data_IF_727964903756
#
_entry.id   IF_727964903756
#
_cell.length_a   1.000
_cell.length_b   1.000
_cell.length_c   1.000
_cell.angle_alpha   90.00
_cell.angle_beta   90.00
_cell.angle_gamma   90.00
#
_symmetry.space_group_name_H-M   'P 1'
#
loop_
_entity.id
_entity.type
_entity.pdbx_description
1 polymer ?
#
# COMPACT_ATOMS: atom_id res chain seq x y z
N UNK A 1 -59.11 36.95 -66.72
CA UNK A 1 -57.83 36.95 -66.26
C UNK A 1 -58.49 36.59 -64.57
N UNK A 2 -58.82 36.76 -63.82
CA UNK A 2 -59.45 36.30 -62.38
C UNK A 2 -59.57 34.66 -62.26
N UNK A 3 -59.46 34.03 -63.01
CA UNK A 3 -59.66 32.42 -62.65
C UNK A 3 -58.00 32.13 -62.66
N UNK A 4 -57.23 32.35 -63.33
CA UNK A 4 -55.88 31.84 -62.89
C UNK A 4 -55.49 32.31 -61.99
N UNK A 5 -55.87 33.39 -61.13
CA UNK A 5 -55.01 33.81 -59.86
C UNK A 5 -55.43 32.48 -58.42
N UNK A 6 -56.80 32.24 -58.68
CA UNK A 6 -57.64 31.01 -57.57
C UNK A 6 -56.92 30.03 -57.81
N UNK A 7 -56.29 29.47 -58.85
CA UNK A 7 -55.87 28.27 -59.24
C UNK A 7 -53.92 28.17 -57.90
N UNK A 8 -53.14 29.60 -58.72
CA UNK A 8 -52.20 29.74 -57.85
C UNK A 8 -52.24 29.81 -56.41
N UNK A 9 -53.38 30.19 -55.88
CA UNK A 9 -53.20 30.26 -54.41
C UNK A 9 -53.57 28.91 -53.80
N UNK A 10 -54.31 27.94 -54.54
CA UNK A 10 -54.47 26.84 -53.80
C UNK A 10 -53.60 26.11 -54.01
N UNK A 11 -52.36 26.30 -54.91
CA UNK A 11 -51.23 25.46 -54.91
C UNK A 11 -49.82 25.73 -53.75
N UNK A 12 -50.14 26.87 -52.80
CA UNK A 12 -49.53 27.33 -52.25
C UNK A 12 -49.84 27.18 -50.49
N UNK A 13 -50.89 25.95 -50.78
CA UNK A 13 -51.04 25.89 -49.14
C UNK A 13 -50.87 24.36 -48.69
N UNK A 14 -50.44 23.79 -49.45
CA UNK A 14 -50.55 22.69 -49.10
C UNK A 14 -48.56 22.05 -49.23
N UNK A 15 -48.08 22.77 -48.41
CA UNK A 15 -46.80 22.41 -47.70
C UNK A 15 -47.14 22.59 -45.96
N UNK A 16 -48.23 21.66 -45.33
CA UNK A 16 -48.17 21.90 -44.01
C UNK A 16 -47.32 20.46 -43.95
N UNK A 17 -46.20 20.85 -43.36
CA UNK A 17 -45.10 19.76 -42.84
C UNK A 17 -46.45 18.18 -42.35
N UNK A 18 -46.29 17.19 -43.07
CA UNK A 18 -47.26 16.13 -42.54
C UNK A 18 -46.74 15.74 -41.35
N UNK A 19 -47.56 15.91 -40.13
CA UNK A 19 -46.41 15.89 -38.81
C UNK A 19 -46.03 14.42 -38.80
N UNK A 20 -45.11 13.99 -38.39
CA UNK A 20 -44.57 12.84 -37.76
C UNK A 20 -45.28 12.16 -37.15
N UNK A 21 -45.80 10.65 -37.88
CA UNK A 21 -46.17 9.87 -37.24
C UNK A 21 -45.26 9.68 -35.74
N UNK A 22 -45.92 10.42 -34.75
CA UNK A 22 -44.76 10.34 -33.08
C UNK A 22 -43.66 10.56 -32.83
N UNK A 23 -43.16 11.51 -32.51
CA UNK A 23 -41.91 11.81 -31.67
C UNK A 23 -41.07 10.90 -31.08
N UNK A 24 -40.96 9.40 -31.79
CA UNK A 24 -40.19 8.81 -31.29
C UNK A 24 -38.57 8.96 -31.17
N UNK A 25 -38.05 9.44 -30.48
CA UNK A 25 -35.91 9.68 -30.73
C UNK A 25 -35.37 8.71 -29.74
N UNK A 26 -34.19 8.34 -30.62
CA UNK A 26 -33.57 7.76 -29.66
C UNK A 26 -31.80 7.78 -29.66
N UNK A 27 -30.73 8.68 -28.80
CA UNK A 27 -30.05 9.16 -29.30
C UNK A 27 -28.75 8.48 -28.12
N UNK A 28 -27.23 8.79 -29.01
CA UNK A 28 -26.00 8.10 -28.04
C UNK A 28 -25.25 9.47 -28.11
N UNK A 29 -25.74 9.69 -26.35
CA UNK A 29 -24.86 10.76 -25.83
C UNK A 29 -23.21 10.48 -25.01
N UNK A 30 -22.59 10.69 -25.49
CA UNK A 30 -21.23 10.50 -24.55
C UNK A 30 -20.98 11.45 -23.77
N UNK A 31 -20.68 10.76 -22.71
CA UNK A 31 -19.94 11.70 -21.76
C UNK A 31 -18.75 11.57 -20.67
N UNK A 32 -18.09 12.31 -21.98
CA UNK A 32 -16.61 12.37 -22.11
C UNK A 32 -16.02 13.40 -21.42
N UNK A 33 -15.19 13.31 -20.53
CA UNK A 33 -14.77 15.08 -19.92
C UNK A 33 -13.31 15.31 -20.82
N UNK A 34 -12.97 14.58 -21.83
CA UNK A 34 -11.76 14.69 -22.34
C UNK A 34 -12.12 15.09 -24.10
N UNK A 35 -11.74 15.64 -24.49
CA UNK A 35 -12.06 16.11 -26.14
C UNK A 35 -12.00 14.69 -26.95
N UNK A 36 -10.59 13.62 -26.87
CA UNK A 36 -10.23 12.76 -27.19
C UNK A 36 -9.34 11.60 -26.48
N UNK A 37 -10.54 10.70 -26.15
CA UNK A 37 -9.93 9.35 -25.29
C UNK A 37 -8.79 8.43 -25.75
N UNK A 38 -8.07 7.90 -24.80
CA UNK A 38 -6.81 7.06 -25.28
C UNK A 38 -7.52 5.68 -25.58
N UNK A 39 -6.71 4.87 -26.55
CA UNK A 39 -7.19 3.58 -26.40
C UNK A 39 -6.93 2.95 -25.26
N UNK A 40 -7.91 2.11 -24.34
CA UNK A 40 -8.42 1.50 -23.43
C UNK A 40 -9.14 2.44 -22.06
N UNK A 41 -9.18 3.89 -22.61
CA UNK A 41 -9.83 4.52 -21.73
C UNK A 41 -11.17 4.44 -21.71
N UNK A 42 -11.64 4.59 -20.79
CA UNK A 42 -13.52 4.32 -20.60
C UNK A 42 -14.38 5.87 -20.93
N UNK A 43 -14.83 5.63 -21.90
CA UNK A 43 -15.56 6.45 -22.53
C UNK A 43 -17.18 6.13 -22.03
N UNK A 44 -18.12 6.62 -20.61
CA UNK A 44 -19.72 6.86 -20.30
C UNK A 44 -20.24 7.06 -21.59
N UNK A 45 -21.03 6.57 -21.63
CA UNK A 45 -22.21 6.60 -22.55
C UNK A 45 -23.81 6.46 -22.10
N UNK A 46 -24.51 7.43 -22.48
CA UNK A 46 -25.99 7.32 -21.91
C UNK A 46 -26.64 6.96 -23.61
N UNK A 47 -27.45 5.78 -23.65
CA UNK A 47 -28.24 5.60 -24.41
C UNK A 47 -29.87 6.08 -24.06
N UNK A 48 -30.13 7.41 -25.04
CA UNK A 48 -31.49 8.41 -24.20
C UNK A 48 -32.29 8.06 -25.45
N UNK A 49 -33.35 7.58 -24.58
CA UNK A 49 -35.02 7.50 -25.53
C UNK A 49 -35.55 8.38 -25.23
N UNK A 50 -36.46 9.10 -25.76
CA UNK A 50 -37.90 9.92 -25.82
C UNK A 50 -38.97 9.19 -26.52
N UNK A 51 -39.79 9.12 -26.16
CA UNK A 51 -41.56 9.16 -26.63
C UNK A 51 -42.69 9.60 -26.11
N UNK A 52 -43.61 9.97 -26.75
CA UNK A 52 -44.49 10.54 -26.45
C UNK A 52 -45.70 9.65 -26.62
N UNK A 53 -45.47 8.67 -26.43
CA UNK A 53 -46.76 7.16 -26.37
C UNK A 53 -46.42 6.25 -25.41
N UNK A 54 -47.21 5.62 -24.94
CA UNK A 54 -46.93 4.29 -23.86
C UNK A 54 -46.16 3.16 -24.60
N UNK A 55 -45.16 2.96 -24.10
CA UNK A 55 -44.47 1.75 -24.94
C UNK A 55 -44.70 0.35 -23.38
N UNK A 56 -44.81 -0.76 -24.42
CA UNK A 56 -44.42 -2.10 -23.51
C UNK A 56 -43.47 -3.09 -25.05
N UNK A 57 -43.26 -4.09 -24.26
CA UNK A 57 -42.69 -5.07 -25.21
C UNK A 57 -41.28 -4.57 -25.62
N UNK A 58 -40.29 -3.91 -24.86
CA UNK A 58 -39.39 -3.42 -25.04
C UNK A 58 -37.91 -3.90 -25.51
N UNK A 59 -37.20 -3.75 -26.26
CA UNK A 59 -35.52 -4.63 -26.31
C UNK A 59 -34.73 -3.92 -27.76
N UNK A 60 -33.65 -2.66 -26.96
CA UNK A 60 -32.74 -2.34 -26.75
C UNK A 60 -31.48 -3.29 -27.53
N UNK A 61 -31.09 -3.22 -28.84
CA UNK A 61 -30.47 -4.12 -29.75
C UNK A 61 -29.18 -3.31 -30.07
N UNK A 62 -27.50 -3.22 -29.58
CA UNK A 62 -26.59 -2.60 -30.29
C UNK A 62 -26.35 -3.60 -30.87
N UNK A 63 -25.53 -2.65 -32.04
CA UNK A 63 -24.75 -3.82 -33.10
C UNK A 63 -23.49 -3.74 -33.11
N UNK A 64 -23.28 -5.57 -32.86
CA UNK A 64 -22.00 -5.64 -32.64
C UNK A 64 -20.82 -5.04 -33.32
N UNK A 65 -19.38 -4.91 -32.67
CA UNK A 65 -18.74 -4.05 -32.79
C UNK A 65 -17.42 -4.83 -32.18
N UNK A 66 -16.29 -4.98 -33.14
CA UNK A 66 -14.54 -5.68 -32.67
C UNK A 66 -13.63 -3.90 -31.95
N UNK A 67 -14.52 -3.41 -32.55
CA UNK A 67 -13.53 -1.93 -32.22
C UNK A 67 -13.55 -1.99 -30.62
N UNK A 68 -14.82 -1.74 -29.95
CA UNK A 68 -15.35 -1.78 -28.11
C UNK A 68 -15.42 -2.75 -27.73
N UNK A 69 -15.00 -2.74 -26.19
CA UNK A 69 -15.74 -3.78 -25.39
C UNK A 69 -16.48 -2.90 -24.75
N UNK A 70 -17.68 -3.25 -23.97
CA UNK A 70 -18.68 -2.76 -23.64
C UNK A 70 -19.38 -3.25 -22.29
N UNK A 71 -19.92 -2.53 -21.26
CA UNK A 71 -20.57 -3.71 -20.33
C UNK A 71 -21.75 -1.91 -19.91
N UNK A 72 -22.83 -2.18 -19.05
CA UNK A 72 -24.13 -1.55 -18.85
C UNK A 72 -23.62 -1.38 -17.57
N UNK A 73 -23.60 -0.32 -16.91
CA UNK A 73 -23.12 -0.01 -15.63
C UNK A 73 -24.03 0.13 -14.67
N UNK A 74 -25.56 0.48 -15.08
CA UNK A 74 -26.58 0.26 -13.99
C UNK A 74 -28.13 0.46 -14.63
N UNK A 75 -29.18 -0.02 -13.74
CA UNK A 75 -30.30 -0.71 -14.24
C UNK A 75 -30.83 0.47 -15.26
N UNK A 76 -31.81 0.47 -16.35
CA UNK A 76 -32.02 1.21 -17.06
C UNK A 76 -33.03 1.98 -16.51
N UNK A 77 -33.02 3.35 -16.24
CA UNK A 77 -34.10 4.37 -15.80
C UNK A 77 -35.28 4.62 -16.78
N UNK A 78 -36.01 4.38 -16.48
CA UNK A 78 -38.00 5.02 -17.08
C UNK A 78 -38.38 5.73 -16.62
N UNK A 79 -38.57 7.13 -17.27
CA UNK A 79 -39.34 8.16 -15.86
C UNK A 79 -40.58 8.82 -17.35
N UNK A 80 -41.42 9.38 -16.52
CA UNK A 80 -42.33 10.62 -17.19
C UNK A 80 -41.50 12.17 -17.27
N UNK A 81 -41.22 12.37 -18.18
CA UNK A 81 -40.65 14.35 -17.98
C UNK A 81 -40.80 15.05 -18.29
N UNK A 82 -41.28 16.43 -18.32
CA UNK A 82 -42.04 16.90 -18.68
C UNK A 82 -41.08 18.05 -20.15
N UNK A 83 -40.96 17.65 -21.25
CA UNK A 83 -40.23 17.92 -22.19
C UNK A 83 -40.84 18.87 -23.22
N UNK A 84 -40.13 20.48 -23.74
CA UNK A 84 -41.06 20.97 -24.41
C UNK A 84 -42.24 21.33 -24.51
N UNK A 85 -43.05 21.02 -22.89
CA UNK A 85 -44.09 21.60 -22.52
C UNK A 85 -44.96 20.40 -22.92
N UNK A 86 -45.13 19.10 -23.11
CA UNK A 86 -45.77 17.89 -23.32
C UNK A 86 -45.10 16.92 -22.48
N UNK A 87 -45.85 15.84 -21.81
CA UNK A 87 -45.48 14.80 -20.39
C UNK A 87 -44.57 13.76 -21.91
N UNK A 88 -43.36 13.10 -21.78
CA UNK A 88 -42.73 12.15 -22.95
C UNK A 88 -42.34 11.64 -22.04
N UNK A 89 -42.16 9.93 -22.39
CA UNK A 89 -41.20 9.14 -21.75
C UNK A 89 -40.28 9.11 -21.93
N UNK A 90 -39.02 9.12 -21.00
CA UNK A 90 -37.50 9.45 -21.15
C UNK A 90 -37.36 7.60 -20.74
N UNK A 91 -36.36 6.94 -21.36
CA UNK A 91 -35.55 6.02 -21.37
C UNK A 91 -34.00 6.06 -21.10
N UNK A 92 -33.17 6.23 -20.21
CA UNK A 92 -31.84 5.94 -20.15
C UNK A 92 -31.18 4.78 -19.66
N UNK A 93 -30.27 4.15 -20.35
CA UNK A 93 -29.13 3.28 -20.65
C UNK A 93 -28.11 3.57 -20.54
N UNK A 94 -27.18 3.63 -19.34
CA UNK A 94 -25.87 4.24 -18.72
C UNK A 94 -25.21 2.60 -19.20
N UNK A 95 -23.93 3.01 -19.91
CA UNK A 95 -23.03 2.09 -20.18
C UNK A 95 -21.66 2.76 -20.14
N UNK A 96 -20.61 2.00 -20.34
CA UNK A 96 -18.88 2.31 -20.44
C UNK A 96 -18.35 1.81 -21.54
N UNK A 97 -17.87 1.86 -22.29
CA UNK A 97 -17.36 1.60 -23.69
C UNK A 97 -16.04 1.81 -23.45
N UNK A 98 -15.00 1.05 -24.37
CA UNK A 98 -13.52 0.89 -24.36
C UNK A 98 -13.32 1.04 -25.62
N UNK A 99 -12.23 2.04 -25.88
CA UNK A 99 -12.09 1.71 -27.81
C UNK A 99 -10.69 0.94 -27.52
N UNK A 100 -10.83 0.03 -28.47
CA UNK A 100 -9.73 -1.19 -29.02
C UNK A 100 -8.62 -1.18 -29.34
N UNK A 101 -8.58 -0.06 -30.23
CA UNK A 101 -7.49 0.45 -30.91
C UNK A 101 -7.78 2.47 -31.70
N UNK A 102 -6.76 2.29 -32.09
CA UNK A 102 -6.65 3.86 -32.55
C UNK A 102 -7.76 4.74 -33.68
N UNK A 103 -7.79 5.92 -33.88
CA UNK A 103 -8.05 6.82 -34.48
C UNK A 103 -9.26 6.67 -34.67
N UNK A 104 -10.59 6.67 -36.02
CA UNK A 104 -11.91 6.92 -36.14
C UNK A 104 -12.75 5.82 -35.94
N UNK A 105 -13.40 5.66 -34.79
CA UNK A 105 -13.93 4.75 -34.40
C UNK A 105 -15.93 4.92 -33.64
N UNK A 106 -16.45 3.67 -34.69
CA UNK A 106 -17.98 4.44 -34.04
C UNK A 106 -18.52 2.95 -33.51
N UNK A 107 -19.00 3.84 -32.33
CA UNK A 107 -20.30 2.89 -31.44
C UNK A 107 -21.65 2.81 -31.54
N UNK A 108 -22.27 1.74 -31.77
CA UNK A 108 -23.62 1.06 -32.77
C UNK A 108 -23.34 1.32 -33.72
N UNK A 109 -24.78 1.14 -34.52
CA UNK A 109 -25.66 1.89 -34.19
C UNK A 109 -26.45 1.02 -32.93
N UNK A 110 -27.41 1.69 -32.57
CA UNK A 110 -28.61 1.13 -31.30
C UNK A 110 -29.73 0.95 -32.16
N UNK A 111 -30.80 0.21 -31.99
CA UNK A 111 -32.08 -0.21 -32.37
C UNK A 111 -32.80 -0.76 -31.03
N UNK A 112 -33.88 0.26 -30.79
CA UNK A 112 -34.51 -0.08 -29.83
C UNK A 112 -36.08 -0.66 -30.84
N UNK A 113 -36.49 -1.84 -30.80
CA UNK A 113 -37.66 -2.61 -30.84
C UNK A 113 -38.63 -2.11 -29.33
N UNK A 114 -40.04 -2.16 -30.03
CA UNK A 114 -40.90 -1.73 -28.86
C UNK A 114 -42.07 -1.78 -29.50
N UNK A 115 -43.07 -2.11 -28.64
CA UNK A 115 -44.85 -2.01 -28.99
C UNK A 115 -45.53 -0.54 -28.43
N UNK A 116 -45.58 0.07 -29.59
CA UNK A 116 -46.25 1.45 -29.32
C UNK A 116 -47.61 1.34 -28.95
N UNK A 117 -48.44 1.72 -28.22
CA UNK A 117 -49.90 2.22 -27.42
C UNK A 117 -50.12 3.36 -27.70
N UNK A 118 -50.97 3.34 -28.98
CA UNK A 118 -51.58 4.86 -29.65
C UNK A 118 -52.76 5.33 -28.85
N UNK A 119 -53.07 6.75 -29.01
CA UNK A 119 -54.44 6.81 -28.09
C UNK A 119 -55.37 6.35 -28.34
N UNK A 120 -55.46 5.10 -29.35
CA UNK A 120 -57.28 4.35 -29.78
C UNK A 120 -56.72 2.86 -28.68
N UNK A 121 -55.59 2.80 -27.98
CA UNK A 121 -55.52 1.71 -27.95
C UNK A 121 -54.52 0.48 -28.69
N UNK A 122 -54.30 0.68 -29.86
CA UNK A 122 -53.79 -0.11 -30.75
C UNK A 122 -52.65 -0.15 -30.53
N UNK A 123 -51.66 -1.54 -30.94
CA UNK A 123 -50.68 -1.51 -30.45
C UNK A 123 -50.03 -1.97 -31.17
N UNK A 124 -48.87 -1.63 -32.00
CA UNK A 124 -47.75 -1.62 -32.94
C UNK A 124 -46.76 -1.61 -32.84
N UNK A 125 -45.81 -2.53 -33.59
CA UNK A 125 -44.41 -2.96 -33.31
C UNK A 125 -43.50 -1.80 -34.40
N UNK A 126 -42.22 -1.26 -33.76
CA UNK A 126 -41.82 0.01 -34.01
C UNK A 126 -40.48 -0.24 -33.92
N UNK A 127 -39.73 0.07 -34.77
CA UNK A 127 -37.61 0.29 -34.19
C UNK A 127 -37.17 1.89 -34.54
N UNK A 128 -37.16 2.00 -33.62
CA UNK A 128 -36.05 3.15 -33.11
C UNK A 128 -34.85 2.93 -33.50
N UNK A 129 -34.17 4.18 -34.41
CA UNK A 129 -32.79 3.89 -34.68
C UNK A 129 -32.27 5.22 -34.03
N UNK A 130 -30.67 4.72 -33.37
CA UNK A 130 -29.86 5.58 -33.42
C UNK A 130 -28.69 6.09 -34.03
N UNK A 131 -28.43 6.89 -34.57
CA UNK A 131 -27.14 7.16 -35.30
C UNK A 131 -26.11 6.49 -34.24
N UNK A 132 -24.90 6.21 -34.82
CA UNK A 132 -23.57 5.66 -34.44
C UNK A 132 -22.99 6.97 -33.58
N UNK A 133 -22.50 6.81 -32.72
CA UNK A 133 -21.91 7.98 -31.91
C UNK A 133 -20.42 7.56 -32.79
N UNK A 134 -19.77 8.66 -33.18
CA UNK A 134 -18.33 8.87 -33.98
C UNK A 134 -17.54 9.43 -32.81
N UNK A 135 -16.06 8.43 -32.49
CA UNK A 135 -15.25 8.90 -31.47
C UNK A 135 -13.65 8.75 -32.28
N UNK A 136 -12.89 10.02 -32.17
CA UNK A 136 -11.73 10.03 -32.57
C UNK A 136 -10.94 8.94 -31.23
N UNK A 137 -10.19 8.45 -31.49
CA UNK A 137 -9.74 7.95 -30.19
C UNK A 137 -7.80 7.75 -30.37
N UNK A 138 -7.28 8.37 -29.65
CA UNK A 138 -5.80 9.25 -29.45
C UNK A 138 -5.19 7.36 -29.05
N UNK A 139 -3.72 7.44 -29.65
CA UNK A 139 -2.79 6.39 -29.37
C UNK A 139 -2.76 6.43 -28.18
N UNK A 140 -2.31 5.05 -26.86
CA UNK A 140 -1.86 4.60 -26.09
C UNK A 140 0.04 5.27 -26.08
N UNK A 141 0.34 6.03 -25.32
CA UNK A 141 1.86 6.44 -25.49
C UNK A 141 2.68 5.24 -25.52
N UNK A 142 3.66 5.28 -26.53
CA UNK A 142 4.75 4.41 -26.60
C UNK A 142 5.42 3.94 -25.12
N UNK A 143 5.36 2.56 -24.80
CA UNK A 143 5.61 1.97 -23.82
C UNK A 143 5.87 0.63 -23.86
N UNK A 144 6.81 0.07 -23.13
CA UNK A 144 7.52 -1.16 -23.24
C UNK A 144 6.25 -1.93 -22.23
N UNK A 145 5.99 -3.27 -22.51
CA UNK A 145 5.47 -3.64 -21.52
C UNK A 145 3.67 -4.23 -21.59
N UNK A 146 2.65 -4.19 -20.47
CA UNK A 146 1.78 -4.33 -20.36
C UNK A 146 1.06 -2.93 -20.47
N UNK A 147 -0.25 -2.67 -21.10
CA UNK A 147 -0.75 -1.08 -21.70
C UNK A 147 -2.11 -1.10 -20.83
N UNK A 148 -2.76 -0.42 -19.70
CA UNK A 148 -3.82 -0.34 -19.56
C UNK A 148 -3.90 0.86 -19.23
N UNK A 149 -5.17 1.33 -19.11
CA UNK A 149 -5.69 2.51 -18.47
C UNK A 149 -6.43 2.90 -17.56
N UNK A 150 -6.58 3.66 -16.67
CA UNK A 150 -7.74 3.81 -15.39
C UNK A 150 -7.30 5.96 -15.46
N UNK A 151 -8.68 5.55 -14.55
CA UNK A 151 -9.25 7.40 -13.90
C UNK A 151 -8.15 7.46 -12.42
N UNK A 152 -8.37 6.06 -11.83
CA UNK A 152 -7.66 6.15 -10.15
C UNK A 152 -7.21 4.88 -10.50
N UNK A 153 -5.63 4.72 -9.18
CA UNK A 153 -4.93 3.38 -9.48
C UNK A 153 -5.10 3.34 -8.39
N UNK A 154 -4.99 2.43 -7.35
CA UNK A 154 -5.30 2.16 -5.52
C UNK A 154 -4.39 0.91 -5.97
N UNK A 155 -3.15 0.37 -5.28
CA UNK A 155 -2.70 -0.65 -4.50
C UNK A 155 -2.67 -1.09 -3.08
N UNK A 156 -2.75 -2.26 -2.41
CA UNK A 156 -2.64 -2.64 -1.20
C UNK A 156 -1.92 -3.61 -0.99
N UNK A 157 -1.19 -3.71 -0.35
CA UNK A 157 -0.77 -5.06 0.65
C UNK A 157 -0.89 -5.41 1.76
N UNK A 158 -0.97 -6.74 1.91
CA UNK A 158 -1.33 -7.50 3.16
C UNK A 158 -0.01 -8.90 3.25
N UNK A 159 0.25 -9.13 4.45
CA UNK A 159 1.56 -10.02 4.79
C UNK A 159 0.90 -10.60 5.63
N UNK A 160 0.92 -11.98 5.77
CA UNK A 160 0.65 -13.32 6.90
C UNK A 160 1.30 -13.18 7.99
N UNK A 161 2.42 -12.11 8.35
CA UNK A 161 3.32 -12.61 8.55
C UNK A 161 4.73 -11.64 8.45
N UNK A 162 5.85 -11.24 9.51
CA UNK A 162 6.63 -10.40 9.43
C UNK A 162 7.70 -11.78 8.43
N UNK A 163 8.40 -11.06 7.12
CA UNK A 163 8.66 -11.87 6.21
C UNK A 163 10.42 -11.70 6.49
N UNK A 164 10.64 -10.85 7.42
CA UNK A 164 11.83 -10.72 8.07
C UNK A 164 12.35 -11.52 9.02
N UNK A 165 11.51 -12.29 9.68
CA UNK A 165 11.89 -13.25 10.93
C UNK A 165 11.26 -14.28 10.65
N UNK A 166 11.16 -14.74 9.50
CA UNK A 166 10.69 -16.38 9.70
C UNK A 166 11.44 -17.37 10.23
N UNK A 167 10.52 -18.32 11.65
CA UNK A 167 10.67 -19.39 11.82
C UNK A 167 11.00 -20.18 10.43
N UNK A 168 12.11 -21.44 10.90
CA UNK A 168 11.94 -22.17 9.89
C UNK A 168 11.23 -23.43 9.71
N UNK A 169 11.10 -23.01 8.35
CA UNK A 169 10.04 -23.91 7.14
C UNK A 169 8.69 -22.87 7.45
N UNK A 170 8.68 -21.70 8.08
CA UNK A 170 7.63 -21.13 7.98
C UNK A 170 7.27 -20.10 6.59
N UNK A 171 6.51 -20.22 6.23
CA UNK A 171 6.14 -20.00 5.01
C UNK A 171 5.04 -18.49 5.21
N UNK A 172 5.60 -17.18 4.21
CA UNK A 172 5.16 -15.56 4.05
C UNK A 172 4.28 -15.72 3.20
N UNK A 173 3.04 -15.60 3.35
CA UNK A 173 1.88 -15.12 2.09
C UNK A 173 1.75 -13.59 1.60
N UNK A 174 1.90 -13.27 0.75
CA UNK A 174 1.80 -11.32 0.45
C UNK A 174 0.87 -11.86 -0.50
N UNK A 175 0.16 -10.92 -0.10
CA UNK A 175 -1.56 -10.58 -0.87
C UNK A 175 -1.46 -8.93 -0.90
N UNK A 176 -1.51 -9.04 -2.71
CA UNK A 176 -1.31 -7.31 -3.22
C UNK A 176 -2.90 -7.40 -4.41
N UNK A 177 -3.77 -6.30 -3.56
CA UNK A 177 -4.84 -6.27 -4.09
C UNK A 177 -4.60 -4.67 -5.31
N UNK A 178 -4.86 -4.76 -6.11
CA UNK A 178 -5.22 -3.40 -7.40
C UNK A 178 -5.98 -3.37 -7.73
N UNK A 179 -6.21 -1.88 -7.77
CA UNK A 179 -8.35 -1.56 -7.98
C UNK A 179 -8.20 -0.42 -8.61
N UNK A 180 -8.34 -0.61 -9.74
CA UNK A 180 -8.36 0.60 -10.97
C UNK A 180 -10.22 1.32 -11.24
N UNK A 181 -10.10 2.30 -11.25
CA UNK A 181 -11.19 2.87 -11.86
C UNK A 181 -11.07 3.05 -12.86
N UNK A 182 -12.41 2.45 -13.95
CA UNK A 182 -12.30 2.81 -14.93
C UNK A 182 -11.86 1.92 -16.25
N UNK A 183 -11.16 0.87 -15.60
CA UNK A 183 -10.99 -0.55 -16.30
C UNK A 183 -11.97 -1.74 -16.17
N UNK A 184 -11.66 -2.81 -17.04
CA UNK A 184 -12.38 -3.82 -17.14
C UNK A 184 -11.14 -4.44 -16.49
N UNK A 185 -11.46 -6.04 -15.60
CA UNK A 185 -10.34 -6.68 -15.17
C UNK A 185 -9.74 -7.48 -16.13
N UNK A 186 -9.87 -7.92 -17.30
CA UNK A 186 -9.36 -8.28 -18.28
C UNK A 186 -8.22 -6.99 -18.95
N UNK A 187 -8.55 -5.93 -18.70
CA UNK A 187 -7.16 -4.87 -19.13
C UNK A 187 -5.82 -4.63 -17.81
N UNK A 188 -6.38 -5.17 -16.55
CA UNK A 188 -5.66 -5.02 -15.48
C UNK A 188 -4.20 -5.81 -15.98
N UNK A 189 -3.00 -5.86 -15.51
CA UNK A 189 -2.15 -6.75 -15.94
C UNK A 189 -2.01 -7.89 -15.18
N UNK A 190 -1.18 -8.96 -16.08
CA UNK A 190 -1.44 -9.90 -15.36
C UNK A 190 -0.43 -9.99 -14.28
N UNK A 191 -0.34 -10.98 -12.90
CA UNK A 191 0.26 -11.06 -11.64
C UNK A 191 2.05 -10.81 -11.96
N UNK A 192 2.56 -10.29 -11.73
CA UNK A 192 3.78 -9.99 -11.21
C UNK A 192 4.52 -11.91 -11.30
N UNK A 193 5.51 -12.40 -12.31
CA UNK A 193 6.26 -13.59 -12.05
C UNK A 193 7.41 -12.84 -11.07
N UNK A 194 7.75 -13.90 -9.90
CA UNK A 194 8.56 -13.80 -9.27
C UNK A 194 9.38 -14.79 -8.97
N UNK A 195 10.46 -14.46 -9.08
CA UNK A 195 11.67 -16.16 -9.24
C UNK A 195 12.98 -15.82 -8.55
N UNK A 196 13.42 -16.52 -8.02
CA UNK A 196 14.66 -16.00 -7.34
C UNK A 196 15.63 -17.70 -6.88
N UNK A 197 16.14 -17.80 -6.77
CA UNK A 197 17.37 -18.69 -6.60
C UNK A 197 17.17 -19.34 -5.34
N UNK A 198 17.09 -18.52 -4.33
CA UNK A 198 16.76 -18.74 -3.07
C UNK A 198 15.15 -18.42 -2.09
N UNK A 199 14.36 -18.70 -3.41
CA UNK A 199 12.90 -18.61 -2.73
C UNK A 199 12.52 -19.38 -3.33
N UNK A 200 11.47 -20.96 -3.00
CA UNK A 200 10.59 -21.31 -3.76
C UNK A 200 8.91 -20.52 -3.28
N UNK A 201 8.95 -20.53 -4.36
CA UNK A 201 7.80 -19.21 -4.48
C UNK A 201 6.37 -20.17 -4.97
N UNK A 202 4.97 -20.02 -4.37
CA UNK A 202 3.86 -20.93 -4.47
C UNK A 202 3.00 -19.79 -5.53
N UNK A 203 2.08 -19.48 -6.19
CA UNK A 203 1.13 -18.53 -6.85
C UNK A 203 -0.29 -19.31 -7.03
N UNK A 204 -1.43 -19.05 -6.38
CA UNK A 204 -2.70 -19.53 -6.66
C UNK A 204 -3.52 -18.82 -7.61
N UNK A 205 -3.94 -19.01 -8.43
CA UNK A 205 -4.97 -18.65 -9.42
C UNK A 205 -5.06 -17.08 -8.97
N UNK A 206 -4.91 -15.93 -9.86
CA UNK A 206 -5.79 -14.49 -9.81
C UNK A 206 -6.93 -14.40 -9.65
N UNK A 207 -7.10 -13.74 -8.99
CA UNK A 207 -8.97 -13.37 -8.40
C UNK A 207 -9.06 -11.75 -9.40
N UNK A 208 -9.95 -12.08 -9.86
CA UNK A 208 -10.37 -10.76 -10.53
C UNK A 208 -12.15 -10.39 -10.72
N UNK A 209 -12.50 -9.34 -10.15
CA UNK A 209 -13.92 -8.46 -9.97
C UNK A 209 -13.90 -7.46 -10.64
N UNK A 210 -15.50 -7.14 -11.01
CA UNK A 210 -15.77 -6.01 -11.59
C UNK A 210 -17.10 -5.47 -10.48
N UNK A 211 -16.12 -4.09 -9.56
CA UNK A 211 -17.20 -3.56 -9.20
C UNK A 211 -18.21 -2.11 -9.77
N UNK A 212 -19.35 -2.34 -9.86
CA UNK A 212 -20.16 -1.31 -10.46
C UNK A 212 -20.23 -0.11 -9.21
N UNK A 213 -19.84 1.03 -9.62
CA UNK A 213 -20.29 2.23 -8.94
C UNK A 213 -20.74 3.45 -9.34
N UNK A 214 -20.83 4.06 -8.81
CA UNK A 214 -21.57 5.61 -9.51
C UNK A 214 -20.48 6.40 -10.31
N UNK A 215 -19.70 6.15 -9.58
CA UNK A 215 -18.23 7.03 -10.42
C UNK A 215 -17.82 6.03 -11.37
N UNK A 216 -18.08 5.27 -11.83
CA UNK A 216 -17.98 3.85 -12.93
C UNK A 216 -17.43 2.49 -12.57
N UNK A 217 -17.23 1.40 -13.58
CA UNK A 217 -16.99 0.48 -13.13
C UNK A 217 -15.42 0.38 -12.43
N UNK A 218 -15.32 -0.67 -11.61
CA UNK A 218 -13.97 -0.33 -10.54
C UNK A 218 -13.31 -1.46 -10.66
N UNK A 219 -12.12 -2.31 -11.46
CA UNK A 219 -11.99 -3.41 -11.60
C UNK A 219 -10.79 -3.88 -10.49
N UNK A 220 -10.98 -4.70 -10.46
CA UNK A 220 -9.94 -5.58 -9.18
C UNK A 220 -9.49 -6.98 -9.34
N UNK A 221 -8.02 -7.17 -8.79
CA UNK A 221 -7.00 -8.02 -9.29
C UNK A 221 -6.45 -8.43 -7.96
N UNK A 222 -6.25 -9.44 -7.50
CA UNK A 222 -5.91 -9.80 -6.09
C UNK A 222 -4.78 -10.90 -6.42
N UNK A 223 -3.71 -10.48 -6.68
CA UNK A 223 -2.62 -11.43 -6.66
C UNK A 223 -2.10 -12.14 -5.74
N UNK A 224 -1.62 -13.29 -4.84
CA UNK A 224 -1.02 -13.80 -4.14
C UNK A 224 -0.24 -14.44 -4.45
N UNK A 225 1.29 -14.57 -3.27
CA UNK A 225 2.14 -15.57 -3.52
C UNK A 225 2.15 -16.16 -2.26
N UNK A 226 3.05 -17.26 -2.06
CA UNK A 226 3.62 -17.88 -0.79
C UNK A 226 5.11 -18.19 -0.87
N UNK A 227 5.69 -17.33 -0.06
CA UNK A 227 6.94 -17.60 -0.02
C UNK A 227 7.57 -18.49 0.57
N UNK A 228 8.64 -19.20 0.53
CA UNK A 228 9.59 -20.23 1.57
C UNK A 228 10.94 -19.92 1.01
N UNK A 229 11.62 -19.22 1.85
CA UNK A 229 13.22 -18.97 1.58
C UNK A 229 13.85 -21.10 1.98
N UNK A 230 14.77 -21.05 1.52
CA UNK A 230 15.33 -22.36 1.44
C UNK A 230 17.20 -22.52 2.00
N UNK A 231 17.41 -21.28 1.02
CA UNK A 231 19.23 -20.99 1.74
C UNK A 231 19.54 -20.30 3.00
N UNK A 232 18.58 -20.66 3.66
CA UNK A 232 18.68 -19.83 4.90
C UNK A 232 19.18 -18.13 5.17
N UNK A 233 19.63 -17.65 4.11
CA UNK A 233 20.66 -16.17 4.03
C UNK A 233 18.99 -15.27 4.06
N UNK A 234 19.58 -13.99 4.49
CA UNK A 234 18.06 -13.24 3.97
C UNK A 234 18.15 -12.91 2.30
N UNK A 235 17.31 -12.98 1.62
CA UNK A 235 17.29 -12.04 0.23
C UNK A 235 15.85 -11.08 0.38
N UNK A 236 16.33 -10.31 -0.68
CA UNK A 236 15.20 -9.21 -0.78
C UNK A 236 14.56 -8.83 -2.20
N UNK A 237 13.08 -9.50 -2.58
CA UNK A 237 12.30 -9.00 -3.47
C UNK A 237 12.23 -7.68 -3.93
N UNK A 238 12.69 -7.53 -5.81
CA UNK A 238 12.89 -6.43 -5.74
C UNK A 238 10.99 -5.13 -6.42
N UNK A 239 11.58 -4.12 -6.17
CA UNK A 239 9.87 -3.85 -5.92
C UNK A 239 9.58 -4.10 -8.26
N UNK A 240 8.52 -4.16 -7.98
CA UNK A 240 7.75 -4.47 -9.10
C UNK A 240 6.84 -2.94 -9.51
N UNK A 241 7.55 -2.41 -10.79
CA UNK A 241 6.68 -1.11 -11.20
C UNK A 241 6.01 -1.31 -12.30
N UNK A 242 4.37 -1.50 -11.56
CA UNK A 242 3.38 -1.48 -12.67
C UNK A 242 2.93 0.10 -13.48
N UNK A 243 3.44 0.11 -15.16
CA UNK A 243 2.95 1.43 -15.79
C UNK A 243 1.36 1.81 -15.46
N UNK A 244 1.12 2.65 -15.88
CA UNK A 244 -0.42 2.79 -16.53
C UNK A 244 -0.86 4.24 -16.72
N UNK A 245 -1.91 4.46 -17.66
CA UNK A 245 -1.87 5.90 -17.85
C UNK A 245 -3.51 6.39 -17.36
N UNK A 246 -2.82 7.28 -16.58
CA UNK A 246 -4.06 8.36 -15.62
C UNK A 246 -4.72 8.65 -16.52
N UNK A 247 -6.12 8.50 -17.02
CA UNK A 247 -7.26 9.52 -17.72
C UNK A 247 -7.53 10.70 -17.29
N UNK A 248 -7.42 10.61 -15.64
CA UNK A 248 -7.80 11.79 -15.25
C UNK A 248 -6.94 13.36 -15.11
N UNK A 249 -5.31 12.61 -15.45
CA UNK A 249 -4.21 13.58 -15.74
C UNK A 249 -3.73 13.53 -16.87
N UNK A 250 -3.98 12.85 -17.93
CA UNK A 250 -3.36 12.66 -19.39
C UNK A 250 -2.15 12.36 -19.19
N UNK A 251 -1.66 11.35 -18.52
CA UNK A 251 -0.51 11.15 -18.25
C UNK A 251 0.06 10.03 -18.29
N UNK A 252 1.61 9.18 -18.43
CA UNK A 252 1.82 7.74 -18.04
C UNK A 252 2.07 8.32 -16.15
N UNK A 253 1.64 7.56 -15.71
CA UNK A 253 2.07 7.24 -14.06
C UNK A 253 2.57 5.56 -14.13
N UNK A 254 3.45 5.62 -12.24
CA UNK A 254 3.37 4.36 -12.07
C UNK A 254 3.12 4.11 -11.01
N UNK A 255 2.80 2.52 -10.39
CA UNK A 255 2.41 2.68 -9.44
C UNK A 255 3.68 1.45 -9.13
N UNK A 256 4.01 1.17 -7.65
CA UNK A 256 4.97 0.09 -7.34
C UNK A 256 4.71 -0.84 -6.28
N UNK A 257 4.74 -1.96 -6.40
CA UNK A 257 4.78 -3.42 -5.51
C UNK A 257 6.08 -3.13 -4.62
N UNK A 258 5.91 -2.77 -3.08
CA UNK A 258 6.87 -2.20 -2.92
C UNK A 258 8.06 -3.72 -2.74
N UNK A 259 9.30 -3.38 -2.36
CA UNK A 259 10.23 -4.18 -1.97
C UNK A 259 10.36 -5.61 -1.51
N UNK A 260 10.29 -6.32 -1.01
CA UNK A 260 10.24 -6.87 0.15
C UNK A 260 11.58 -7.50 0.70
N UNK A 261 11.93 -7.89 1.82
CA UNK A 261 13.16 -8.41 2.77
C UNK A 261 12.54 -9.95 3.01
N UNK A 262 12.75 -11.03 2.87
CA UNK A 262 12.72 -12.08 3.55
C UNK A 262 13.66 -12.82 3.96
N UNK A 263 13.62 -13.05 5.59
CA UNK A 263 14.61 -14.25 5.96
C UNK A 263 14.31 -14.76 7.59
N UNK A 264 15.33 -15.64 7.66
CA UNK A 264 14.54 -16.34 9.09
C UNK A 264 15.36 -16.20 10.36
N UNK A 265 15.01 -16.08 11.18
CA UNK A 265 15.04 -15.74 12.62
C UNK A 265 16.28 -16.00 13.15
N UNK A 266 16.53 -17.19 12.84
CA UNK A 266 17.91 -18.54 13.37
C UNK A 266 18.87 -17.56 12.51
N UNK A 267 19.07 -17.23 11.34
CA UNK A 267 19.99 -16.51 11.12
C UNK A 267 20.76 -15.65 11.86
N UNK A 268 19.75 -14.45 12.70
CA UNK A 268 20.42 -13.73 13.42
C UNK A 268 20.76 -14.14 14.48
N UNK A 269 19.93 -14.92 15.33
CA UNK A 269 20.87 -15.40 16.80
C UNK A 269 21.91 -16.32 16.19
N UNK A 270 22.37 -16.80 15.14
CA UNK A 270 23.86 -17.21 15.38
C UNK A 270 24.80 -16.40 14.90
N UNK A 271 24.60 -14.90 14.51
CA UNK A 271 25.91 -13.80 15.06
C UNK A 271 26.35 -13.64 16.03
N UNK A 272 26.73 -14.67 17.14
CA UNK A 272 27.66 -14.05 18.23
C UNK A 272 28.58 -12.59 17.77
N UNK A 273 28.45 -11.75 18.60
CA UNK A 273 29.49 -10.63 18.09
C UNK A 273 30.47 -10.84 18.10
N UNK A 274 30.68 -10.88 16.83
CA UNK A 274 32.15 -11.18 16.12
C UNK A 274 33.09 -9.62 16.60
N UNK A 275 33.85 -9.49 18.12
CA UNK A 275 34.68 -8.11 18.09
C UNK A 275 34.42 -7.46 19.03
N UNK A 276 33.96 -7.44 19.83
CA UNK A 276 33.55 -6.52 21.25
C UNK A 276 33.69 -7.68 21.97
N UNK A 277 35.11 -7.81 22.68
CA UNK A 277 34.79 -7.85 24.17
C UNK A 277 34.37 -6.86 24.86
N UNK A 278 33.23 -6.98 26.19
CA UNK A 278 32.46 -6.37 26.83
C UNK A 278 33.12 -6.00 27.56
N UNK A 279 33.45 -4.46 28.35
CA UNK A 279 34.25 -4.06 29.32
C UNK A 279 34.73 -4.74 30.63
N UNK A 280 33.92 -5.48 31.05
CA UNK A 280 33.91 -6.67 32.28
C UNK A 280 35.19 -7.45 31.84
N UNK A 281 34.74 -7.93 30.39
CA UNK A 281 35.84 -9.70 29.65
C UNK A 281 37.45 -8.61 29.77
N UNK A 282 37.42 -7.41 29.15
CA UNK A 282 38.58 -6.53 29.07
C UNK A 282 39.20 -6.05 30.46
N UNK A 283 38.28 -5.72 31.55
CA UNK A 283 39.10 -5.46 33.34
C UNK A 283 39.69 -6.81 33.43
N UNK A 284 38.79 -8.46 33.18
CA UNK A 284 39.16 -9.17 33.73
C UNK A 284 40.49 -9.92 32.90
N UNK A 285 40.69 -9.20 31.77
CA UNK A 285 42.04 -10.14 30.96
C UNK A 285 43.19 -9.37 31.27
N UNK A 286 43.00 -7.26 31.34
CA UNK A 286 43.75 -6.86 32.02
C UNK A 286 44.21 -7.39 33.28
N UNK A 287 43.15 -7.64 34.34
CA UNK A 287 43.52 -7.89 35.52
C UNK A 287 44.21 -9.46 35.64
N UNK A 288 44.10 -10.30 35.27
CA UNK A 288 44.88 -11.39 35.25
C UNK A 288 46.31 -11.40 34.46
N UNK A 289 46.24 -11.02 33.65
CA UNK A 289 47.60 -10.68 33.04
C UNK A 289 48.92 -9.55 33.87
N UNK A 290 48.04 -8.46 34.75
CA UNK A 290 48.52 -7.62 35.52
C UNK A 290 48.94 -8.52 37.19
N UNK A 291 48.17 -9.42 37.54
CA UNK A 291 48.42 -10.03 38.38
C UNK A 291 49.40 -11.40 38.25
N UNK A 292 49.49 -12.09 37.02
CA UNK A 292 50.68 -12.59 36.07
C UNK A 292 51.91 -11.99 36.44
N UNK A 293 51.68 -10.65 35.69
CA UNK A 293 53.37 -10.28 35.91
C UNK A 293 53.56 -9.21 37.39
N UNK A 294 52.53 -9.37 38.37
CA UNK A 294 53.13 -9.51 39.38
C UNK A 294 54.07 -10.22 40.03
N UNK A 295 52.93 -11.34 40.22
CA UNK A 295 53.99 -12.68 40.82
C UNK A 295 54.76 -13.18 40.25
N UNK A 296 55.30 -12.72 38.82
CA UNK A 296 56.46 -13.26 38.11
C UNK A 296 57.34 -12.86 38.24
N UNK A 297 57.47 -10.84 38.39
CA UNK A 297 58.28 -10.07 38.53
C UNK A 297 58.72 -10.35 40.47
N UNK A 298 57.34 -10.71 41.32
CA UNK A 298 57.76 -10.76 42.40
C UNK A 298 58.73 -12.09 42.90
N UNK A 299 58.58 -12.98 42.16
CA UNK A 299 59.08 -14.54 42.33
C UNK A 299 61.12 -14.09 41.16
N UNK A 300 60.74 -13.68 40.06
CA UNK A 300 62.24 -13.26 39.81
C UNK A 300 62.88 -12.37 41.38
N UNK A 301 62.66 -11.25 42.21
CA UNK A 301 63.01 -10.32 42.92
C UNK A 301 63.66 -11.25 43.64
N UNK A 302 62.08 -12.36 44.46
CA UNK A 302 62.78 -12.93 45.29
C UNK A 302 64.10 -13.77 44.94
N UNK A 303 64.11 -14.55 44.09
CA UNK A 303 65.12 -15.29 43.04
C UNK A 303 66.46 -14.20 43.26
N UNK A 304 66.53 -13.16 42.53
CA UNK A 304 68.03 -12.27 42.58
C UNK A 304 68.35 -11.88 43.50
N UNK A 305 67.43 -11.09 44.89
CA UNK A 305 67.85 -10.61 46.04
C UNK A 305 67.09 -10.88 46.93
N UNK A 306 67.38 -12.11 47.77
CA UNK A 306 66.78 -12.45 48.79
C UNK A 306 66.50 -11.76 50.32
N UNK A 307 68.31 -10.76 49.89
CA UNK A 307 68.02 -10.06 51.36
C UNK A 307 67.23 -8.51 51.16
N UNK A 308 66.96 -7.60 50.20
CA UNK A 308 66.30 -7.14 49.98
C UNK A 308 64.60 -6.68 49.69
N UNK A 309 64.43 -8.59 49.47
CA UNK A 309 63.12 -8.28 49.50
C UNK A 309 62.80 -8.64 51.13
N UNK A 310 63.30 -9.02 51.91
CA UNK A 310 63.01 -9.52 52.90
C UNK A 310 62.56 -8.47 53.80
N UNK A 311 63.63 -7.29 53.63
CA UNK A 311 63.88 -6.16 54.43
C UNK A 311 62.62 -4.90 53.79
N UNK A 312 62.53 -5.39 52.50
CA UNK A 312 61.11 -4.67 51.89
C UNK A 312 59.90 -5.11 51.80
N UNK A 313 59.85 -6.49 52.24
CA UNK A 313 58.38 -7.08 52.63
C UNK A 313 58.24 -6.48 54.24
N UNK A 314 59.24 -6.54 55.50
CA UNK A 314 59.13 -6.15 56.78
C UNK A 314 58.34 -4.42 56.39
N UNK A 315 59.00 -3.79 55.27
CA UNK A 315 58.24 -2.75 55.49
C UNK A 315 56.55 -2.31 54.80
N UNK A 316 56.64 -3.11 54.22
CA UNK A 316 55.18 -3.13 53.36
C UNK A 316 54.35 -4.33 54.54
N UNK A 317 54.78 -5.06 55.10
CA UNK A 317 53.54 -5.85 55.76
C UNK A 317 53.46 -5.25 56.91
N UNK A 318 54.44 -4.08 57.27
CA UNK A 318 54.13 -3.57 58.89
C UNK A 318 53.25 -2.38 58.14
N UNK A 319 52.88 -1.64 57.40
CA UNK A 319 52.51 -0.41 56.68
C UNK A 319 50.68 -0.60 56.26
N UNK A 320 50.83 -2.46 55.84
CA UNK A 320 49.61 -2.69 55.18
C UNK A 320 49.41 -3.84 55.80
N UNK A 321 48.03 -3.65 57.20
CA UNK A 321 48.13 -5.19 57.95
C UNK A 321 45.88 -5.39 57.17
N UNK A 322 46.37 -6.50 56.38
CA UNK A 322 45.05 -7.00 55.35
C UNK A 322 44.11 -7.36 56.76
N UNK A 323 44.40 -7.41 57.95
CA UNK A 323 43.33 -7.91 58.75
C UNK A 323 43.05 -6.98 59.18
N UNK A 324 43.79 -5.99 60.02
CA UNK A 324 43.16 -4.22 60.25
C UNK A 324 42.28 -3.38 59.15
N UNK A 325 42.17 -3.85 58.07
CA UNK A 325 41.96 -3.50 57.26
C UNK A 325 40.02 -4.04 57.21
N UNK A 326 40.51 -5.13 57.08
CA UNK A 326 39.08 -5.67 57.04
C UNK A 326 38.43 -5.76 58.17
N UNK A 327 39.05 -5.78 59.64
CA UNK A 327 38.36 -4.93 60.89
C UNK A 327 37.83 -3.69 60.55
N UNK A 328 38.23 -2.82 59.92
CA UNK A 328 37.93 -1.53 59.57
C UNK A 328 36.64 -1.43 58.67
N UNK A 329 36.82 -2.34 57.80
CA UNK A 329 35.21 -2.06 56.68
C UNK A 329 34.31 -2.99 57.15
N UNK A 330 34.40 -4.12 58.40
CA UNK A 330 33.56 -4.82 59.43
C UNK A 330 32.67 -3.80 60.35
N UNK A 331 33.63 -2.29 61.00
CA UNK A 331 32.81 -2.03 61.80
C UNK A 331 32.08 -0.70 61.06
N UNK A 332 32.68 -0.46 60.00
CA UNK A 332 31.88 1.05 59.54
C UNK A 332 30.99 0.36 58.44
N UNK A 333 30.42 -0.66 58.10
CA UNK A 333 29.23 -1.93 57.94
C UNK A 333 28.71 -1.86 59.19
N UNK A 334 29.01 -2.09 60.63
CA UNK A 334 28.53 -2.44 61.56
C UNK A 334 27.75 -1.02 62.00
N UNK A 335 28.27 0.01 61.62
CA UNK A 335 28.13 1.53 62.13
C UNK A 335 28.34 1.99 63.51
N UNK A 336 29.74 0.78 64.03
CA UNK A 336 30.33 1.27 65.19
C UNK A 336 31.55 2.10 64.32
N UNK A 337 30.96 3.35 64.74
CA UNK A 337 31.92 4.50 64.02
C UNK A 337 33.06 4.88 65.16
N UNK A 338 33.00 4.54 66.31
CA UNK A 338 34.12 4.56 67.48
C UNK A 338 34.94 4.05 66.97
N UNK A 339 34.87 2.62 66.76
CA UNK A 339 35.88 1.09 66.39
C UNK A 339 36.35 1.91 65.10
N UNK A 340 35.85 2.07 63.82
CA UNK A 340 36.15 2.07 62.89
C UNK A 340 36.96 3.27 62.75
N UNK A 341 37.21 4.45 63.72
CA UNK A 341 38.23 5.94 63.95
C UNK A 341 38.91 4.92 64.45
N UNK A 342 39.04 4.39 65.52
CA UNK A 342 40.56 3.52 65.99
C UNK A 342 41.52 2.88 65.28
N UNK A 343 40.52 2.08 64.46
CA UNK A 343 40.93 1.16 63.31
C UNK A 343 41.62 2.11 62.03
N UNK A 344 41.04 2.66 61.92
CA UNK A 344 41.69 3.93 60.66
C UNK A 344 42.62 4.60 60.85
N UNK A 345 42.82 4.91 62.21
CA UNK A 345 44.46 5.71 62.44
C UNK A 345 45.49 4.70 62.31
N UNK A 346 45.08 2.91 63.16
CA UNK A 346 46.00 2.26 62.72
C UNK A 346 46.16 1.56 61.56
N UNK A 347 45.32 1.50 60.18
CA UNK A 347 45.88 1.49 59.05
C UNK A 347 46.19 2.70 58.52
N UNK A 348 46.40 4.18 58.92
CA UNK A 348 46.90 5.24 58.14
C UNK A 348 46.16 5.50 57.04
N UNK A 349 45.23 5.70 57.56
CA UNK A 349 43.69 6.69 56.70
C UNK A 349 44.61 7.94 56.56
N UNK A 350 43.70 8.82 55.91
CA UNK A 350 43.83 10.20 55.83
C UNK A 350 43.87 11.29 56.50
N UNK A 351 43.89 12.15 57.18
CA UNK A 351 43.54 13.00 58.14
C UNK A 351 42.13 13.57 57.98
N UNK A 352 42.02 13.90 56.55
CA UNK A 352 40.46 14.27 55.97
C UNK A 352 39.59 13.00 56.28
N UNK A 353 39.74 11.71 55.62
CA UNK A 353 38.79 10.46 56.41
C UNK A 353 38.86 10.62 57.75
N UNK A 354 39.74 10.63 58.55
CA UNK A 354 39.46 10.40 59.77
C UNK A 354 39.07 11.58 60.69
N UNK A 355 39.10 12.90 60.18
CA UNK A 355 38.09 13.74 60.25
C UNK A 355 36.83 13.91 60.03
N UNK A 356 36.35 13.32 58.96
CA UNK A 356 34.95 12.73 58.25
C UNK A 356 34.28 12.00 59.50
N UNK A 357 34.88 10.44 59.71
CA UNK A 357 34.58 9.46 60.57
C UNK A 357 34.16 10.73 62.28
N UNK A 358 35.07 11.46 62.60
CA UNK A 358 35.38 12.22 63.91
C UNK A 358 33.78 13.75 63.59
N UNK A 359 33.50 13.73 62.72
CA UNK A 359 32.39 14.65 62.43
C UNK A 359 31.15 13.62 62.13
N UNK A 360 31.30 12.14 61.71
CA UNK A 360 29.68 11.30 61.72
C UNK A 360 29.78 10.80 63.59
N UNK A 361 31.07 11.19 64.69
CA UNK A 361 30.52 10.40 65.54
C UNK A 361 30.09 11.49 66.85
N UNK A 362 30.11 13.00 66.06
CA UNK A 362 30.42 13.95 67.35
C UNK A 362 29.10 14.68 66.70
N UNK A 363 28.40 14.45 65.35
CA UNK A 363 26.91 15.53 64.57
C UNK A 363 25.92 15.53 65.67
N UNK A 364 25.52 16.80 66.31
CA UNK A 364 24.23 16.68 67.49
C UNK A 364 23.53 15.23 66.44
N UNK A 365 22.71 14.29 67.00
CA UNK A 365 21.69 14.03 66.60
C UNK A 365 20.11 15.23 66.98
N UNK A 366 19.92 15.23 64.97
CA UNK A 366 19.06 16.01 64.44
C UNK A 366 17.84 14.83 64.49
N UNK A 367 17.36 13.95 65.06
CA UNK A 367 16.58 12.86 65.28
C UNK A 367 15.37 12.93 66.37
N UNK A 368 15.35 13.97 66.59
CA UNK A 368 13.99 14.12 67.74
C UNK A 368 13.54 15.83 67.03
N UNK A 369 13.55 15.94 65.71
CA UNK A 369 11.87 17.03 65.76
C UNK A 369 11.44 15.65 64.31
N UNK A 370 9.95 15.94 64.92
CA UNK A 370 8.83 15.32 63.98
C UNK A 370 9.01 13.88 64.08
#
# INVERSE_FOLDING_TARGET
>A
MVMRLLAMLILLLSAMPLHAEGDLRLTILADSTASRPVVGEMVAVTIRAVYDRKIANEKLEIDPSDAFDWIQTRADDWREERIDGALRIVMERHLAIWPKRAGPLQFGPVRHHLTVIDKQSQRRDVVVQARPLSLSVGEYPTQKGWHFTARRLELTEDLSTDPARLTDGQVVTRRVTLRALGALPEHLPPRPVVSENWLITFAPPVERNLILTDEGPVAEAVWTWQFRPHTGEPGVLEPVKIPWFDTGQHRLQVVEIPALTIGYASFYTGQAPTGRLGGAQLTALAGSMGLGLALGLGLAAFRLAPEMTAAGWRRISGRFSVPAWFAYLRARRRGDLLTARRLGERIGLSRDRLAALERAIYAPDNRRRE
#
